data_IF_170949689671
#
_entry.id   IF_170949689671
#
_cell.length_a   1.000
_cell.length_b   1.000
_cell.length_c   1.000
_cell.angle_alpha   90.00
_cell.angle_beta   90.00
_cell.angle_gamma   90.00
#
_symmetry.space_group_name_H-M   'P 1'
#
loop_
_entity.id
_entity.type
_entity.pdbx_description
1 polymer ?
#
# COMPACT_ATOMS: atom_id res chain seq x y z
N UNK A 1 4.03 25.84 4.34
CA UNK A 1 3.52 24.83 3.58
C UNK A 1 2.81 23.54 3.98
N UNK A 2 2.02 23.01 3.92
CA UNK A 2 0.86 22.02 4.43
C UNK A 2 2.21 20.69 3.72
N UNK A 3 2.56 19.64 4.79
CA UNK A 3 3.06 18.67 3.82
C UNK A 3 2.20 17.78 3.42
N UNK A 4 2.54 17.41 2.37
CA UNK A 4 2.15 16.50 0.85
C UNK A 4 2.13 15.07 1.32
N UNK A 5 1.63 13.91 1.77
CA UNK A 5 0.94 12.58 1.75
C UNK A 5 0.61 11.78 0.88
N UNK A 6 0.82 11.12 0.21
CA UNK A 6 0.12 9.81 -0.98
C UNK A 6 -0.31 9.17 -0.27
N UNK A 7 -1.30 8.44 -0.22
CA UNK A 7 -1.88 7.15 0.83
C UNK A 7 -2.04 5.98 -0.26
N UNK A 8 -2.14 4.70 0.20
CA UNK A 8 -1.85 3.78 -0.60
C UNK A 8 -3.52 3.37 -0.25
N UNK A 9 -4.18 3.16 -0.88
CA UNK A 9 -5.78 2.97 -0.80
C UNK A 9 -6.12 1.84 -1.17
N UNK A 10 -6.52 0.65 -0.72
CA UNK A 10 -6.88 -0.55 -0.99
C UNK A 10 -8.59 -0.98 -0.82
N UNK A 11 -9.28 0.44 -1.01
CA UNK A 11 -10.64 -0.20 -0.71
C UNK A 11 -10.75 -0.23 0.53
N UNK A 12 -10.20 -0.84 1.67
CA UNK A 12 -10.80 -1.73 2.88
C UNK A 12 -10.34 -0.45 3.66
N UNK A 13 -11.32 -0.93 5.58
CA UNK A 13 -11.40 0.27 6.04
C UNK A 13 -10.10 0.76 6.54
N UNK A 14 -8.70 -0.02 6.95
CA UNK A 14 -7.61 0.29 7.61
C UNK A 14 -7.01 1.34 6.58
N UNK A 15 -6.66 1.61 5.16
CA UNK A 15 -6.13 2.64 4.41
C UNK A 15 -7.39 3.83 4.48
N UNK A 16 -8.46 3.45 4.32
CA UNK A 16 -9.70 4.76 4.65
C UNK A 16 -9.45 5.53 5.69
N UNK A 17 -8.93 5.10 6.79
CA UNK A 17 -8.61 5.94 8.39
C UNK A 17 -7.74 6.32 7.94
N UNK A 18 -6.55 5.82 8.10
CA UNK A 18 -5.38 6.15 7.58
C UNK A 18 -5.31 7.44 7.14
N UNK A 19 -6.03 7.83 6.03
CA UNK A 19 -6.55 8.99 5.23
C UNK A 19 -6.96 9.66 5.61
N UNK A 20 -7.56 9.44 6.28
CA UNK A 20 -8.93 10.74 7.07
C UNK A 20 -8.12 10.99 8.74
N UNK A 21 -7.25 10.41 9.15
CA UNK A 21 -6.81 10.64 10.05
C UNK A 21 -5.28 12.00 9.43
N UNK A 22 -5.01 11.69 8.52
CA UNK A 22 -4.08 12.60 7.82
C UNK A 22 -4.24 13.46 7.24
N UNK A 23 -5.31 13.50 6.90
CA UNK A 23 -6.21 15.24 6.95
C UNK A 23 -6.58 15.79 8.27
N UNK A 24 -7.42 14.94 8.71
CA UNK A 24 -7.36 15.88 10.33
C UNK A 24 -6.22 16.27 10.69
N UNK A 25 -4.92 15.84 10.90
CA UNK A 25 -3.96 16.35 11.15
C UNK A 25 -3.49 17.38 10.39
N UNK A 26 -3.91 17.48 9.41
CA UNK A 26 -3.83 18.68 8.52
C UNK A 26 -2.47 18.73 7.37
N UNK A 27 -2.65 17.18 7.07
CA UNK A 27 -1.54 17.48 5.80
C UNK A 27 -2.49 17.34 4.50
N UNK A 28 -1.95 17.44 3.71
CA UNK A 28 -1.86 17.49 1.85
C UNK A 28 -2.35 16.34 1.24
N UNK A 29 -3.75 15.19 1.35
CA UNK A 29 -3.62 14.06 1.39
C UNK A 29 -4.09 13.41 0.09
N UNK A 30 -3.43 13.03 -0.92
CA UNK A 30 -3.55 12.28 -1.99
C UNK A 30 -3.95 10.72 -1.79
N UNK A 31 -5.16 10.14 -2.22
CA UNK A 31 -5.50 8.77 -2.65
C UNK A 31 -4.82 8.28 -3.80
N UNK A 32 -4.17 6.97 -3.38
CA UNK A 32 -3.75 6.83 -5.02
C UNK A 32 -3.83 4.90 -4.74
N UNK A 33 -4.58 4.45 -5.54
CA UNK A 33 -4.95 2.69 -5.89
C UNK A 33 -3.66 2.07 -6.54
N UNK A 34 -3.03 1.51 -6.69
CA UNK A 34 -1.86 0.57 -7.09
C UNK A 34 -2.73 -0.43 -8.19
N UNK A 35 -2.77 -0.08 -9.27
CA UNK A 35 -3.62 -1.53 -10.09
C UNK A 35 -2.15 -2.69 -10.59
N UNK A 36 -2.42 -3.51 -10.06
CA UNK A 36 -1.38 -4.46 -10.15
C UNK A 36 -1.42 -6.27 -10.81
N UNK A 37 -3.01 -5.79 -11.09
CA UNK A 37 -3.14 -7.49 -11.85
C UNK A 37 -3.53 -6.95 -12.92
N UNK A 38 -3.36 -7.71 -14.23
CA UNK A 38 -4.06 -7.33 -15.54
C UNK A 38 -5.67 -7.92 -15.83
N UNK A 39 -6.33 -6.76 -16.11
CA UNK A 39 -7.73 -7.44 -16.33
C UNK A 39 -7.67 -8.55 -17.69
N UNK A 40 -7.70 -9.55 -17.30
CA UNK A 40 -7.77 -10.39 -18.06
C UNK A 40 -9.76 -11.28 -17.38
N UNK A 41 -10.48 -11.02 -18.62
CA UNK A 41 -11.58 -11.11 -19.20
C UNK A 41 -12.69 -10.83 -17.99
N UNK A 42 -13.59 -10.60 -18.43
CA UNK A 42 -14.98 -10.12 -17.94
C UNK A 42 -15.60 -11.62 -17.50
N UNK A 43 -15.31 -12.49 -16.69
CA UNK A 43 -16.10 -13.43 -16.62
C UNK A 43 -15.93 -14.21 -15.27
N UNK A 44 -16.27 -13.97 -14.77
CA UNK A 44 -16.60 -14.96 -12.91
C UNK A 44 -16.15 -13.67 -12.00
N UNK A 45 -16.34 -12.51 -11.76
CA UNK A 45 -16.71 -11.84 -10.52
C UNK A 45 -16.89 -13.32 -9.30
N UNK A 46 -16.01 -13.68 -9.13
CA UNK A 46 -15.65 -14.61 -8.00
C UNK A 46 -15.54 -12.93 -6.81
N UNK A 47 -16.54 -13.26 -5.96
CA UNK A 47 -16.22 -12.53 -4.34
C UNK A 47 -15.13 -12.69 -3.27
N UNK A 48 -14.23 -12.95 -4.16
CA UNK A 48 -12.74 -12.48 -3.31
C UNK A 48 -12.30 -11.35 -3.27
N UNK A 49 -12.46 -10.94 -1.79
CA UNK A 49 -11.77 -9.61 -1.77
C UNK A 49 -10.43 -9.82 -1.93
N UNK A 50 -9.55 -9.21 -2.79
CA UNK A 50 -8.47 -8.55 -3.24
C UNK A 50 -8.18 -7.70 -3.35
N UNK A 51 -7.18 -6.81 -2.61
CA UNK A 51 -6.84 -5.56 -2.50
C UNK A 51 -7.20 -4.69 -3.76
N UNK A 52 -7.14 -5.39 -5.03
CA UNK A 52 -6.85 -4.35 -5.97
C UNK A 52 -7.40 -4.99 -7.40
N UNK A 53 -9.10 -5.64 -6.73
CA UNK A 53 -10.35 -5.56 -7.84
C UNK A 53 -10.85 -4.11 -7.99
N UNK A 54 -11.38 -4.62 -9.20
CA UNK A 54 -12.81 -3.31 -9.71
C UNK A 54 -13.31 -2.67 -8.65
N UNK A 55 -14.19 -3.57 -7.91
CA UNK A 55 -14.57 -3.12 -6.88
C UNK A 55 -13.58 -2.02 -5.67
N UNK A 56 -12.76 -2.60 -5.33
CA UNK A 56 -11.97 -1.87 -4.73
C UNK A 56 -11.23 -0.92 -5.17
N UNK A 57 -11.02 -0.31 -6.13
CA UNK A 57 -10.65 0.71 -6.84
C UNK A 57 -11.82 1.98 -6.77
N UNK A 58 -12.94 1.34 -6.62
CA UNK A 58 -14.53 2.16 -6.35
C UNK A 58 -14.55 2.66 -4.99
N UNK A 59 -14.56 1.42 -4.06
CA UNK A 59 -14.54 1.73 -3.03
C UNK A 59 -13.79 2.81 -2.35
N UNK A 60 -12.40 2.98 -3.10
CA UNK A 60 -11.29 3.83 -2.90
C UNK A 60 -11.42 5.56 -3.29
N UNK A 61 -12.33 5.02 -4.28
CA UNK A 61 -12.84 6.37 -4.78
C UNK A 61 -13.82 7.37 -4.50
N UNK A 62 -14.92 6.22 -3.63
CA UNK A 62 -15.84 7.12 -2.74
C UNK A 62 -15.33 7.19 -1.21
N UNK A 63 -14.60 6.70 -0.97
CA UNK A 63 -13.58 7.10 0.45
C UNK A 63 -13.15 8.94 0.17
N UNK A 64 -12.31 8.53 -1.26
CA UNK A 64 -11.65 9.94 -1.12
C UNK A 64 -12.71 10.89 -1.83
N UNK A 65 -13.75 10.66 -2.27
CA UNK A 65 -14.94 12.04 -2.53
C UNK A 65 -15.51 12.36 -0.90
N UNK A 66 -15.72 11.13 -0.50
CA UNK A 66 -16.12 11.78 0.66
C UNK A 66 -15.13 12.26 2.06
N UNK A 67 -14.06 11.96 1.63
CA UNK A 67 -12.51 12.37 2.20
C UNK A 67 -12.90 14.14 1.38
N UNK A 68 -13.16 14.48 0.61
CA UNK A 68 -12.43 15.64 -0.22
C UNK A 68 -11.14 15.86 -0.77
N UNK A 69 -10.67 14.46 -1.29
CA UNK A 69 -8.93 14.50 -1.88
C UNK A 69 -9.02 13.80 -2.89
N UNK A 70 -8.10 14.18 -3.91
CA UNK A 70 -7.78 14.03 -5.08
C UNK A 70 -7.13 12.48 -4.70
N UNK A 71 -7.89 11.61 -5.56
CA UNK A 71 -7.69 10.40 -5.70
C UNK A 71 -6.94 10.16 -7.26
N UNK A 72 -6.04 8.66 -7.75
CA UNK A 72 -5.44 8.85 -8.46
C UNK A 72 -5.64 6.95 -9.07
N UNK A 73 -5.58 6.37 -10.04
CA UNK A 73 -5.49 4.71 -10.05
C UNK A 73 -4.09 4.63 -10.57
N UNK A 74 -2.53 4.28 -10.15
CA UNK A 74 -1.14 3.94 -10.38
C UNK A 74 -1.10 2.59 -10.90
N UNK A 75 -0.56 1.94 -12.51
CA UNK A 75 -0.70 1.09 -13.03
C UNK A 75 0.98 1.25 -12.41
N UNK A 76 1.09 -0.31 -11.54
CA UNK A 76 2.28 -0.99 -11.09
C UNK A 76 1.98 -2.44 -11.82
N UNK A 77 1.76 -2.81 -12.49
CA UNK A 77 1.59 -3.97 -13.61
C UNK A 77 2.94 -4.90 -13.46
N UNK A 78 3.66 -3.85 -14.14
CA UNK A 78 4.96 -4.23 -14.71
C UNK A 78 5.93 -4.61 -13.81
N UNK A 79 5.92 -3.35 -12.71
CA UNK A 79 6.69 -3.74 -11.69
C UNK A 79 6.40 -4.86 -10.88
N UNK A 80 4.92 -4.80 -10.37
CA UNK A 80 4.86 -6.11 -9.79
C UNK A 80 4.62 -7.32 -10.08
N UNK A 81 4.83 -7.56 -11.86
CA UNK A 81 5.10 -8.95 -12.57
C UNK A 81 6.90 -8.94 -12.31
N UNK A 82 7.69 -8.05 -12.41
CA UNK A 82 8.97 -8.80 -12.55
C UNK A 82 9.36 -8.65 -11.19
N UNK A 83 9.37 -7.64 -10.46
CA UNK A 83 9.36 -8.28 -8.80
C UNK A 83 8.89 -8.88 -7.68
N UNK A 84 7.77 -8.78 -7.90
CA UNK A 84 7.07 -10.05 -7.30
C UNK A 84 6.25 -10.93 -7.73
N UNK A 85 6.26 -11.68 -9.09
CA UNK A 85 5.11 -12.49 -9.44
C UNK A 85 6.61 -13.54 -9.99
N UNK A 86 7.66 -12.99 -10.80
CA UNK A 86 8.83 -13.32 -11.61
C UNK A 86 9.66 -14.39 -10.21
N UNK A 87 9.54 -13.16 -9.56
CA UNK A 87 10.91 -13.77 -8.22
C UNK A 87 10.32 -14.52 -7.36
N UNK A 88 8.55 -14.87 -7.05
CA UNK A 88 8.00 -15.64 -6.32
C UNK A 88 8.33 -17.32 -7.00
N UNK A 89 8.13 -17.66 -8.84
CA UNK A 89 8.44 -18.47 -9.54
C UNK A 89 9.46 -18.70 -9.30
N UNK A 90 10.63 -17.95 -9.42
CA UNK A 90 12.36 -18.38 -9.49
C UNK A 90 12.33 -18.92 -8.15
N UNK A 91 11.72 -18.82 -6.74
CA UNK A 91 12.00 -18.97 -5.54
C UNK A 91 11.58 -20.36 -5.79
N UNK A 92 10.43 -20.82 -5.91
CA UNK A 92 9.85 -21.95 -6.19
C UNK A 92 10.65 -23.12 -6.80
N UNK A 93 11.12 -22.22 -7.99
CA UNK A 93 11.86 -23.79 -8.80
C UNK A 93 13.51 -23.86 -8.14
N UNK A 94 14.16 -23.01 -7.22
CA UNK A 94 14.78 -23.52 -6.67
C UNK A 94 14.75 -24.25 -5.21
N UNK A 95 13.49 -24.71 -5.13
CA UNK A 95 12.93 -25.23 -3.75
C UNK A 95 12.95 -24.28 -2.58
N UNK A 96 12.59 -23.10 -2.48
CA UNK A 96 12.40 -22.35 -1.88
C UNK A 96 10.96 -21.61 -1.50
N UNK A 97 10.51 -21.44 -0.53
CA UNK A 97 9.21 -20.72 -0.25
C UNK A 97 9.53 -19.25 0.12
N UNK A 98 8.72 -18.35 -1.09
CA UNK A 98 8.75 -17.20 -1.05
C UNK A 98 7.38 -16.18 -0.07
N UNK A 99 7.82 -15.22 0.29
CA UNK A 99 6.59 -14.21 0.74
C UNK A 99 6.59 -13.26 -0.03
N UNK A 100 5.51 -13.71 -1.18
CA UNK A 100 5.31 -12.14 -2.17
C UNK A 100 4.92 -10.72 -1.50
N UNK A 101 4.25 -11.03 -0.32
CA UNK A 101 3.82 -9.88 0.48
C UNK A 101 4.91 -8.84 0.69
N UNK A 102 6.15 -9.49 1.41
CA UNK A 102 7.15 -8.86 1.95
C UNK A 102 8.17 -8.42 0.75
N UNK A 103 8.32 -8.91 -0.52
CA UNK A 103 8.12 -8.25 -1.74
C UNK A 103 7.58 -7.23 -2.24
N UNK A 104 5.86 -7.73 -2.42
CA UNK A 104 5.19 -5.94 -2.92
C UNK A 104 5.62 -4.99 -1.97
N UNK A 105 5.76 -5.11 -0.99
CA UNK A 105 5.81 -3.94 0.27
C UNK A 105 7.29 -3.51 -0.35
N UNK A 106 8.35 -4.06 -0.10
CA UNK A 106 9.75 -3.85 -0.15
C UNK A 106 9.36 -2.65 -1.65
N UNK A 107 8.84 -3.40 -2.79
CA UNK A 107 9.69 -3.11 -4.05
C UNK A 107 8.63 -2.68 -4.64
N UNK A 108 7.42 -2.42 -4.49
CA UNK A 108 6.23 -1.96 -5.31
C UNK A 108 5.85 -1.21 -4.35
N UNK A 109 5.71 -0.91 -3.09
CA UNK A 109 4.98 -0.25 -1.91
C UNK A 109 6.15 1.08 -1.35
N UNK A 110 7.02 0.39 -1.09
CA UNK A 110 8.46 1.43 -0.52
C UNK A 110 9.07 1.99 -1.20
N UNK A 111 9.41 0.99 -2.54
CA UNK A 111 10.73 1.50 -3.23
C UNK A 111 9.57 2.61 -4.93
N UNK A 112 8.80 1.61 -5.45
CA UNK A 112 8.25 2.52 -6.99
C UNK A 112 7.34 3.23 -6.39
N UNK A 113 5.91 3.02 -5.69
CA UNK A 113 5.23 3.61 -5.42
C UNK A 113 5.75 5.04 -4.39
N UNK A 114 6.94 5.46 -3.77
CA UNK A 114 7.44 6.59 -3.06
C UNK A 114 8.24 6.70 -4.13
N UNK A 115 8.73 6.20 -5.30
CA UNK A 115 9.67 6.81 -6.03
C UNK A 115 8.42 8.16 -6.71
N UNK A 116 7.40 7.39 -7.38
CA UNK A 116 6.25 8.03 -8.12
C UNK A 116 5.93 9.36 -7.60
N UNK A 117 5.63 9.46 -6.01
CA UNK A 117 4.87 10.13 -5.16
C UNK A 117 5.72 11.09 -4.87
N UNK A 118 6.99 10.83 -4.58
CA UNK A 118 8.13 12.06 -4.72
C UNK A 118 8.29 12.87 -6.04
N UNK A 119 7.60 12.20 -7.16
CA UNK A 119 8.11 12.80 -8.44
C UNK A 119 6.56 13.92 -8.67
N UNK A 120 5.49 13.21 -8.20
CA UNK A 120 4.44 14.72 -8.13
C UNK A 120 4.48 15.18 -6.60
N UNK A 121 5.77 15.45 -6.36
CA UNK A 121 5.77 16.57 -5.30
C UNK A 121 5.25 16.30 -3.55
N UNK A 122 5.09 14.95 -4.02
CA UNK A 122 4.84 14.37 -2.34
C UNK A 122 6.01 14.45 -1.49
N UNK A 123 5.96 14.97 0.13
CA UNK A 123 6.43 15.14 1.62
C UNK A 123 7.01 13.49 1.67
N UNK A 124 5.80 12.44 1.54
CA UNK A 124 5.83 11.45 2.39
C UNK A 124 4.81 10.50 1.25
N UNK A 125 5.01 8.93 1.70
CA UNK A 125 3.61 7.55 1.61
C UNK A 125 3.31 7.21 2.78
N UNK A 126 2.13 7.16 2.91
CA UNK A 126 1.16 6.23 3.84
C UNK A 126 0.73 5.06 3.50
N UNK A 127 0.20 4.37 4.26
CA UNK A 127 -0.62 2.80 3.97
C UNK A 127 -1.52 2.94 5.61
N UNK A 128 -2.65 1.69 5.53
CA UNK A 128 -2.89 1.45 5.96
C UNK A 128 -2.53 0.64 7.03
N UNK A 129 -1.16 -0.60 7.35
CA UNK A 129 -0.62 -1.44 8.17
C UNK A 129 -0.59 -0.80 9.20
N UNK A 130 -0.89 -2.36 10.11
CA UNK A 130 -0.98 -2.21 11.65
C UNK A 130 0.47 -2.75 11.88
N UNK A 131 1.08 -1.63 12.34
CA UNK A 131 1.91 -1.74 13.24
C UNK A 131 2.85 -0.21 13.89
N UNK A 132 4.02 -0.34 14.76
CA UNK A 132 3.91 1.24 15.47
C UNK A 132 5.65 1.49 14.84
N UNK A 133 5.84 2.25 14.98
CA UNK A 133 6.84 3.45 14.96
C UNK A 133 7.48 3.91 16.18
N UNK A 134 8.78 3.84 16.72
CA UNK A 134 9.16 4.67 17.63
C UNK A 134 10.61 4.84 17.28
N UNK A 135 11.06 5.86 18.28
CA UNK A 135 12.62 6.65 18.23
C UNK A 135 12.46 6.08 19.63
N UNK A 136 14.09 5.37 19.24
CA UNK A 136 14.96 4.94 20.27
C UNK A 136 15.96 5.75 20.58
N UNK A 137 16.23 5.23 22.28
CA UNK A 137 17.25 6.77 22.83
C UNK A 137 18.05 7.28 21.76
N UNK A 138 18.67 6.35 20.92
CA UNK A 138 19.96 6.39 20.01
C UNK A 138 19.50 7.58 18.98
N UNK A 139 17.96 7.92 19.08
CA UNK A 139 17.82 8.65 17.94
C UNK A 139 17.15 7.49 16.21
N UNK A 140 17.54 6.43 16.61
CA UNK A 140 17.53 5.52 14.92
C UNK A 140 15.49 5.18 16.00
N UNK A 141 14.88 5.37 14.04
CA UNK A 141 13.32 4.59 14.48
C UNK A 141 13.73 3.06 14.57
N UNK A 142 12.46 2.53 14.98
CA UNK A 142 12.25 1.09 15.15
C UNK A 142 10.68 0.57 14.84
N UNK A 143 10.15 -0.59 14.36
CA UNK A 143 9.10 -0.63 14.04
C UNK A 143 8.79 -1.82 14.70
N UNK A 144 7.86 -1.75 15.99
CA UNK A 144 6.98 -2.81 16.84
C UNK A 144 5.89 -2.93 16.58
N UNK A 145 5.54 -4.27 17.17
CA UNK A 145 4.27 -5.31 17.06
C UNK A 145 3.47 -3.95 17.09
N UNK A 146 2.01 -4.68 16.30
CA UNK A 146 0.89 -3.63 16.58
C UNK A 146 0.36 -3.81 18.21
N UNK A 147 -0.59 -3.31 18.64
CA UNK A 147 -1.54 -2.80 19.83
C UNK A 147 -2.50 -4.28 19.48
N UNK A 148 -2.80 -4.32 18.28
CA UNK A 148 -3.59 -5.31 18.07
C UNK A 148 -2.80 -6.79 17.60
N UNK A 149 -2.19 -7.44 18.47
CA UNK A 149 -1.81 -9.12 17.92
C UNK A 149 -2.28 -9.82 16.50
N UNK A 150 -3.83 -9.80 17.12
CA UNK A 150 -4.11 -10.52 15.68
C UNK A 150 -4.32 -10.08 14.49
N UNK A 151 -3.95 -8.28 14.32
CA UNK A 151 -3.25 -7.80 13.11
C UNK A 151 -2.13 -7.59 12.83
N UNK A 152 -1.28 -7.37 13.17
CA UNK A 152 -0.14 -7.24 13.25
C UNK A 152 0.56 -7.74 11.97
N UNK A 153 1.59 -6.62 11.16
CA UNK A 153 1.95 -6.83 10.17
C UNK A 153 3.30 -6.34 9.49
N UNK A 154 3.90 -6.48 11.18
CA UNK A 154 5.31 -6.12 11.25
C UNK A 154 6.23 -7.16 10.52
N UNK A 155 5.88 -8.36 10.43
CA UNK A 155 6.48 -9.09 9.62
C UNK A 155 6.88 -8.85 8.10
N UNK A 156 6.25 -8.01 7.41
CA UNK A 156 5.79 -7.61 6.08
C UNK A 156 6.61 -6.21 5.94
N UNK A 157 7.24 -5.62 6.81
CA UNK A 157 7.72 -4.22 6.96
C UNK A 157 9.07 -4.00 7.53
N UNK A 158 9.35 -5.21 7.84
CA UNK A 158 10.49 -5.21 8.18
C UNK A 158 12.37 -5.01 7.35
N UNK A 159 12.41 -4.38 6.49
CA UNK A 159 13.11 -4.40 5.12
C UNK A 159 13.57 -2.78 4.97
#
# INVERSE_FOLDING_TARGET
>A
MKKKVVVGMSGGVDSSVAACLLKEQGYDVIGVTMQIWQEEQPQQVSNQGGCCGLTAVDDARRVAEVLDIPYYVMNFRQEFQKKVIDYFVEEYLHGRTPNPCIACNRYVKWESLLQRSLEIGADYIATGHYARVEVLPNGRYAIRNSVTASKDQTYALYN
#
